data_IF_623710385248
#
_entry.id   IF_623710385248
#
_cell.length_a   1.000
_cell.length_b   1.000
_cell.length_c   1.000
_cell.angle_alpha   90.00
_cell.angle_beta   90.00
_cell.angle_gamma   90.00
#
_symmetry.space_group_name_H-M   'P 1'
#
loop_
_entity.id
_entity.type
_entity.pdbx_description
1 polymer ?
#
# COMPACT_ATOMS: atom_id res chain seq x y z
N UNK A 1 0.00 -24.67 -3.29
CA UNK A 1 -0.13 -24.67 -2.21
C UNK A 1 0.80 -23.30 -2.45
N UNK A 2 1.80 -23.30 -2.86
CA UNK A 2 2.79 -22.16 -3.08
C UNK A 2 1.99 -20.87 -3.24
N UNK A 3 1.02 -20.63 -4.24
CA UNK A 3 0.38 -19.60 -4.69
C UNK A 3 -0.85 -19.55 -3.45
N UNK A 4 -1.27 -20.21 -2.80
CA UNK A 4 -1.84 -19.90 -1.29
C UNK A 4 -1.00 -19.10 -0.18
N UNK A 5 0.20 -19.72 0.23
CA UNK A 5 1.45 -19.28 0.71
C UNK A 5 1.73 -17.95 0.74
N UNK A 6 1.62 -17.73 -0.55
CA UNK A 6 2.31 -16.19 -1.43
C UNK A 6 1.08 -15.58 -1.32
N UNK A 7 -0.22 -15.65 -1.44
CA UNK A 7 -1.26 -14.83 -1.24
C UNK A 7 -1.58 -14.27 0.11
N UNK A 8 -1.51 -15.50 0.72
CA UNK A 8 -1.37 -15.25 2.92
C UNK A 8 -0.41 -14.17 3.48
N UNK A 9 1.05 -14.70 2.37
CA UNK A 9 2.23 -13.33 2.76
C UNK A 9 1.62 -11.81 2.28
N UNK A 10 1.07 -12.00 1.43
CA UNK A 10 0.71 -10.42 0.32
C UNK A 10 -0.45 -9.85 0.95
N UNK A 11 -1.33 -10.71 1.46
CA UNK A 11 -2.61 -9.81 1.93
C UNK A 11 -1.81 -9.49 3.62
N UNK A 12 -1.78 -10.35 4.56
CA UNK A 12 -0.97 -9.86 5.72
C UNK A 12 0.65 -8.66 5.70
N UNK A 13 1.16 -8.39 4.54
CA UNK A 13 2.12 -7.50 4.23
C UNK A 13 1.29 -6.07 3.85
N UNK A 14 -0.15 -6.22 2.74
CA UNK A 14 -0.76 -5.28 2.67
C UNK A 14 -1.59 -4.90 3.47
N UNK A 15 -2.57 -5.80 4.91
CA UNK A 15 -3.17 -4.71 6.13
C UNK A 15 -1.82 -4.15 6.91
N UNK A 16 -0.75 -4.92 6.90
CA UNK A 16 0.17 -3.77 7.59
C UNK A 16 0.30 -2.55 7.54
N UNK A 17 0.66 -2.36 5.90
CA UNK A 17 0.53 -1.04 5.09
C UNK A 17 -0.71 0.18 5.54
N UNK A 18 -2.04 -0.83 5.04
CA UNK A 18 -3.08 -0.16 5.02
C UNK A 18 -3.31 -0.18 6.62
N UNK A 19 -3.22 -0.53 6.89
CA UNK A 19 -3.53 -0.70 8.84
C UNK A 19 -2.77 0.79 9.08
N UNK A 20 -1.70 0.82 9.11
CA UNK A 20 -1.20 1.84 9.59
C UNK A 20 -1.43 3.29 8.53
N UNK A 21 -2.32 3.13 7.87
CA UNK A 21 -2.43 4.31 6.63
C UNK A 21 -3.93 4.56 7.46
N UNK A 22 -4.68 3.81 8.03
CA UNK A 22 -5.78 3.96 8.45
C UNK A 22 -5.47 4.49 10.17
N UNK A 23 -4.84 4.22 10.65
CA UNK A 23 -4.37 5.08 11.87
C UNK A 23 -3.87 6.27 11.95
N UNK A 24 -2.96 6.36 10.94
CA UNK A 24 -2.24 7.55 10.83
C UNK A 24 -3.37 8.50 10.31
N UNK A 25 -4.30 8.48 9.22
CA UNK A 25 -5.23 9.08 8.56
C UNK A 25 -6.56 9.37 9.91
N UNK A 26 -6.71 8.63 10.43
CA UNK A 26 -7.71 8.41 10.96
C UNK A 26 -8.13 9.00 12.60
N UNK A 27 -6.64 8.76 12.99
CA UNK A 27 -6.48 8.68 14.63
C UNK A 27 -5.27 9.93 14.88
N UNK A 28 -4.14 9.33 14.63
CA UNK A 28 -3.09 10.15 14.43
C UNK A 28 -3.25 11.62 14.78
N UNK A 29 -3.99 11.96 13.66
CA UNK A 29 -3.53 13.23 13.00
C UNK A 29 -5.05 13.99 13.69
N UNK A 30 -5.53 13.62 14.65
CA UNK A 30 -6.80 14.19 15.84
C UNK A 30 -5.54 14.22 17.41
N UNK A 31 -4.37 13.47 17.40
CA UNK A 31 -3.24 13.71 18.77
C UNK A 31 -2.90 15.38 18.87
N UNK A 32 -2.79 16.00 17.97
CA UNK A 32 -2.56 17.43 17.96
C UNK A 32 -3.57 18.70 18.25
N UNK A 33 -4.70 17.82 18.71
CA UNK A 33 -5.70 18.87 18.86
C UNK A 33 -6.30 18.22 20.84
N UNK A 34 -5.50 18.05 21.63
CA UNK A 34 -5.24 17.40 22.99
C UNK A 34 -3.88 17.59 23.56
N UNK A 35 -3.08 17.60 22.75
CA UNK A 35 -1.34 17.97 23.40
C UNK A 35 -0.79 18.97 22.93
N UNK A 36 0.34 19.43 23.46
CA UNK A 36 0.82 20.98 22.89
C UNK A 36 2.16 20.56 21.73
N UNK A 37 2.42 21.56 20.89
CA UNK A 37 2.80 21.42 19.71
C UNK A 37 4.22 20.26 20.00
N UNK A 38 4.83 20.68 21.28
CA UNK A 38 6.23 20.03 21.47
C UNK A 38 5.92 18.02 22.02
N UNK A 39 4.67 18.30 22.77
CA UNK A 39 4.07 16.66 22.96
C UNK A 39 4.14 15.82 21.69
N UNK A 40 2.98 16.52 21.12
CA UNK A 40 2.69 16.06 19.70
C UNK A 40 3.64 15.64 19.02
N UNK A 41 4.85 16.21 18.81
CA UNK A 41 6.53 16.20 18.32
C UNK A 41 7.12 14.86 18.40
N UNK A 42 7.37 14.74 19.91
CA UNK A 42 7.81 13.91 20.34
C UNK A 42 6.93 12.09 20.67
N UNK A 43 5.63 12.02 20.82
CA UNK A 43 5.09 10.79 20.54
C UNK A 43 5.09 10.81 19.12
N UNK A 44 4.56 11.49 17.98
CA UNK A 44 4.94 10.88 16.60
C UNK A 44 5.73 10.74 16.15
N UNK A 45 7.54 11.19 16.76
CA UNK A 45 8.44 10.56 16.52
C UNK A 45 8.76 9.35 17.12
N UNK A 46 8.87 9.32 18.37
CA UNK A 46 8.10 7.71 18.81
C UNK A 46 7.60 6.63 18.53
N UNK A 47 6.92 6.88 18.15
CA UNK A 47 5.47 6.17 17.34
C UNK A 47 6.53 6.00 15.54
N UNK A 48 6.78 7.07 14.89
CA UNK A 48 7.69 6.98 13.40
C UNK A 48 8.59 5.96 13.63
N UNK A 49 9.19 5.79 14.86
CA UNK A 49 10.68 5.16 14.92
C UNK A 49 10.19 3.62 14.34
N UNK A 50 8.89 3.33 14.98
CA UNK A 50 8.83 1.85 14.87
C UNK A 50 7.73 1.44 13.47
N UNK A 51 7.19 2.16 13.05
CA UNK A 51 6.22 2.19 11.80
C UNK A 51 7.61 2.03 10.54
N UNK A 52 8.31 3.26 10.67
CA UNK A 52 9.78 3.09 9.23
C UNK A 52 10.77 1.75 9.63
N UNK A 53 10.49 0.89 10.52
CA UNK A 53 11.55 -0.40 10.86
C UNK A 53 10.26 -1.68 9.93
N UNK A 54 8.73 -1.33 10.29
CA UNK A 54 7.80 -2.34 9.42
C UNK A 54 7.18 -2.47 8.56
N UNK A 55 6.70 -0.82 8.50
CA UNK A 55 5.84 -0.50 7.61
C UNK A 55 6.00 -0.47 5.43
N UNK A 56 7.50 -0.14 5.85
CA UNK A 56 8.27 0.32 4.29
C UNK A 56 8.87 -1.75 3.85
N UNK A 57 9.02 -1.87 4.65
CA UNK A 57 9.38 -3.77 4.17
C UNK A 57 8.49 -4.17 4.04
N UNK A 58 7.07 -4.28 4.43
CA UNK A 58 5.95 -4.86 4.24
C UNK A 58 5.50 -4.15 3.25
N UNK A 59 5.58 -3.12 2.80
CA UNK A 59 5.38 -2.72 1.01
C UNK A 59 5.87 -3.02 0.24
N UNK A 60 7.38 -3.39 0.45
CA UNK A 60 7.77 -4.26 -0.67
C UNK A 60 7.19 -4.98 -0.75
N UNK A 61 7.56 -5.95 0.49
CA UNK A 61 6.79 -7.48 0.10
C UNK A 61 5.54 -7.51 -0.30
N UNK A 62 4.69 -6.53 0.04
CA UNK A 62 3.42 -6.66 -0.84
C UNK A 62 3.30 -6.51 -2.05
N UNK A 63 4.69 -5.79 -2.77
CA UNK A 63 4.27 -5.42 -4.23
C UNK A 63 5.30 -6.57 -4.96
N UNK A 64 6.15 -7.42 -4.15
CA UNK A 64 6.59 -8.61 -4.70
C UNK A 64 5.88 -9.52 -4.78
N UNK A 65 5.25 -9.70 -3.68
CA UNK A 65 4.42 -10.68 -3.57
C UNK A 65 3.18 -10.70 -4.41
N UNK A 66 2.83 -9.53 -5.04
CA UNK A 66 1.44 -9.18 -5.85
C UNK A 66 2.14 -9.07 -7.17
N UNK A 67 3.35 -8.52 -7.51
CA UNK A 67 3.95 -9.11 -9.02
C UNK A 67 4.07 -10.82 -9.17
N UNK A 68 4.60 -11.68 -8.34
CA UNK A 68 4.36 -13.03 -8.33
C UNK A 68 2.50 -13.49 -8.60
N UNK A 69 1.68 -13.29 -7.48
CA UNK A 69 0.32 -13.53 -8.12
C UNK A 69 -0.13 -12.56 -9.65
N UNK A 70 0.21 -11.42 -9.85
CA UNK A 70 -0.08 -11.51 -10.94
C UNK A 70 0.24 -11.84 -12.23
N UNK A 71 1.52 -12.53 -12.17
CA UNK A 71 2.38 -13.33 -13.14
C UNK A 71 1.81 -14.84 -13.14
N UNK A 72 0.88 -15.17 -11.91
CA UNK A 72 0.74 -16.49 -12.03
C UNK A 72 -1.40 -16.52 -12.36
N UNK A 73 -2.41 -15.30 -12.65
CA UNK A 73 -3.56 -15.28 -12.76
C UNK A 73 -3.72 -14.30 -14.00
N UNK A 74 -3.13 -13.47 -14.44
CA UNK A 74 -3.16 -12.58 -16.01
C UNK A 74 -3.70 -13.30 -16.71
N UNK A 75 -3.14 -13.94 -17.31
CA UNK A 75 -3.29 -15.34 -18.64
C UNK A 75 -3.14 -14.51 -19.75
N UNK A 76 -2.93 -15.29 -20.67
CA UNK A 76 -3.14 -14.16 -22.45
C UNK A 76 -3.60 -12.90 -22.46
N UNK A 77 -3.46 -12.43 -23.01
CA UNK A 77 -4.65 -11.19 -24.00
C UNK A 77 -5.70 -11.51 -24.86
N UNK A 78 -6.24 -11.71 -25.33
CA UNK A 78 -7.31 -12.38 -26.30
C UNK A 78 -7.77 -11.01 -27.27
N UNK A 79 -8.00 -11.72 -28.31
CA UNK A 79 -8.55 -10.92 -29.84
C UNK A 79 -8.52 -9.75 -29.65
N UNK A 80 -9.81 -9.78 -28.64
CA UNK A 80 -10.75 -8.43 -28.24
C UNK A 80 -9.70 -7.40 -27.59
N UNK A 81 -8.71 -7.78 -26.85
CA UNK A 81 -7.61 -7.13 -26.09
C UNK A 81 -8.04 -7.82 -24.69
N UNK A 82 -7.67 -6.63 -23.49
CA UNK A 82 -7.67 -7.11 -22.39
C UNK A 82 -8.69 -6.91 -22.02
N UNK A 83 -9.63 -8.27 -20.78
CA UNK A 83 -10.23 -8.53 -20.05
C UNK A 83 -10.55 -7.44 -18.85
N UNK A 84 -12.05 -7.31 -19.01
CA UNK A 84 -12.07 -6.17 -17.08
C UNK A 84 -11.45 -6.74 -16.22
N UNK A 85 -11.59 -7.77 -15.75
CA UNK A 85 -10.37 -8.51 -15.21
C UNK A 85 -8.79 -8.35 -15.64
N UNK A 86 -8.65 -7.99 -16.19
CA UNK A 86 -6.76 -7.68 -16.60
C UNK A 86 -6.85 -6.21 -16.47
N UNK A 87 -7.61 -5.44 -17.03
CA UNK A 87 -7.70 -4.11 -16.91
C UNK A 87 -7.86 -3.34 -15.32
N UNK A 88 -8.84 -4.12 -14.67
CA UNK A 88 -8.95 -4.07 -12.88
C UNK A 88 -7.60 -4.49 -12.07
N UNK A 89 -7.10 -5.41 -12.61
CA UNK A 89 -5.63 -6.37 -12.17
C UNK A 89 -4.62 -5.47 -12.50
N UNK A 90 -4.36 -4.85 -13.47
CA UNK A 90 -3.48 -3.53 -14.34
C UNK A 90 -3.47 -2.52 -13.46
N UNK A 91 -4.53 -1.75 -13.31
CA UNK A 91 -4.98 -0.48 -12.53
C UNK A 91 -4.33 -0.92 -11.04
N UNK A 92 -4.68 -1.89 -10.36
CA UNK A 92 -4.64 -2.33 -9.17
C UNK A 92 -2.86 -2.63 -9.32
N UNK A 93 -2.19 -3.38 -9.89
CA UNK A 93 -0.73 -3.16 -10.35
C UNK A 93 -0.42 -2.09 -9.83
N UNK A 94 -0.34 -1.28 -10.92
CA UNK A 94 -0.08 0.28 -10.93
C UNK A 94 0.00 1.03 -9.65
N UNK A 95 -1.08 1.30 -8.96
CA UNK A 95 -1.17 1.81 -8.31
C UNK A 95 -0.45 1.15 -6.54
N UNK A 96 -0.12 -0.03 -6.66
CA UNK A 96 0.22 -0.55 -5.72
C UNK A 96 1.99 -0.72 -6.30
N UNK A 97 2.18 -0.74 -6.98
CA UNK A 97 3.42 -0.16 -7.50
C UNK A 97 4.30 1.10 -7.42
N UNK A 98 3.61 1.71 -7.71
CA UNK A 98 3.62 3.40 -7.25
C UNK A 98 3.87 3.36 -5.34
N UNK A 99 2.95 2.96 -5.06
CA UNK A 99 3.14 2.47 -3.04
C UNK A 99 4.41 2.99 -3.06
N UNK A 100 4.41 1.21 -3.45
CA UNK A 100 5.85 0.53 -3.14
C UNK A 100 7.15 1.20 -3.75
N UNK A 101 7.73 1.97 -4.81
CA UNK A 101 8.21 2.64 -5.27
C UNK A 101 8.35 4.13 -4.01
N UNK A 102 7.02 4.60 -4.15
CA UNK A 102 7.42 5.96 -3.19
C UNK A 102 8.26 5.58 -1.40
N UNK A 103 7.16 4.44 -0.94
CA UNK A 103 7.72 3.52 0.17
C UNK A 103 9.31 3.23 0.30
N UNK A 104 9.85 2.69 -0.43
CA UNK A 104 11.05 1.75 -0.72
C UNK A 104 11.87 3.19 -0.63
N UNK A 105 11.68 4.51 -2.28
CA UNK A 105 12.88 5.23 -2.17
C UNK A 105 12.61 6.57 -1.32
N UNK A 106 11.92 6.20 -0.19
CA UNK A 106 11.97 7.29 0.70
C UNK A 106 12.98 6.88 2.06
N UNK A 107 12.60 5.04 2.02
CA UNK A 107 12.97 4.98 3.43
C UNK A 107 14.57 4.21 2.98
N UNK A 108 15.47 3.65 2.05
CA UNK A 108 16.47 3.34 1.57
C UNK A 108 17.36 4.22 1.14
N UNK A 109 16.77 5.43 0.22
CA UNK A 109 17.53 5.64 -0.60
C UNK A 109 17.23 7.70 -0.28
N UNK A 110 16.34 7.73 0.79
CA UNK A 110 16.33 8.72 1.42
C UNK A 110 15.69 10.15 0.52
N UNK A 111 15.34 9.81 -0.78
CA UNK A 111 14.77 10.53 -2.02
C UNK A 111 13.22 10.57 -1.41
N UNK A 112 13.19 11.84 -1.11
CA UNK A 112 11.53 12.10 -0.83
C UNK A 112 10.77 12.06 -1.84
N UNK A 113 10.06 10.81 -2.48
CA UNK A 113 8.96 10.28 -3.74
C UNK A 113 7.98 11.80 -3.69
N UNK A 114 8.25 12.55 -4.65
CA UNK A 114 7.51 13.51 -5.34
C UNK A 114 6.87 14.31 -3.91
N UNK A 115 6.11 15.66 -4.44
CA UNK A 115 6.23 16.81 -3.45
C UNK A 115 4.76 16.52 -2.58
N UNK A 116 4.46 15.59 -2.34
CA UNK A 116 3.23 15.10 -1.15
C UNK A 116 3.85 14.75 0.12
N UNK A 117 4.10 14.90 1.11
CA UNK A 117 4.85 14.80 2.40
C UNK A 117 3.06 13.90 3.09
N UNK A 118 2.49 14.19 2.62
CA UNK A 118 0.87 14.14 3.13
C UNK A 118 0.72 12.25 2.78
N UNK A 119 0.38 11.73 4.20
CA UNK A 119 -0.38 10.01 4.12
C UNK A 119 -1.15 10.19 3.40
N UNK A 120 -2.55 11.05 2.89
CA UNK A 120 -3.64 11.28 2.24
C UNK A 120 -3.84 10.18 1.00
N UNK A 121 -2.98 10.67 0.43
CA UNK A 121 -2.40 10.33 -1.51
C UNK A 121 -2.30 8.98 -0.91
N UNK A 122 -1.27 7.48 -0.34
CA UNK A 122 -1.26 6.89 -0.12
C UNK A 122 -2.84 6.07 0.11
N UNK A 123 -3.31 6.67 1.60
CA UNK A 123 -4.50 6.15 1.94
C UNK A 123 -5.97 6.18 1.19
N UNK A 124 -5.79 7.23 0.24
CA UNK A 124 -6.52 7.13 -1.37
C UNK A 124 -6.60 5.96 -1.83
N UNK A 125 -4.99 5.95 -2.39
CA UNK A 125 -4.83 4.60 -2.84
C UNK A 125 -5.33 3.83 -2.29
N UNK A 126 -4.81 3.08 -1.43
CA UNK A 126 -5.46 1.92 -0.73
C UNK A 126 -7.19 1.90 -0.50
N UNK A 127 -7.80 2.64 -0.16
CA UNK A 127 -9.13 2.48 -0.26
C UNK A 127 -9.45 2.25 -1.55
N UNK A 128 -8.90 2.80 -3.01
CA UNK A 128 -9.14 2.87 -4.23
C UNK A 128 -9.28 1.28 -4.76
N UNK A 129 -7.98 0.36 -4.56
CA UNK A 129 -7.29 -0.62 -4.35
C UNK A 129 -7.99 -1.67 -3.69
N UNK A 130 -8.83 -1.37 -2.66
CA UNK A 130 -9.75 -2.41 -1.81
C UNK A 130 -11.14 -2.25 -2.93
N UNK A 131 -11.41 -1.24 -3.20
CA UNK A 131 -12.93 -1.02 -3.60
C UNK A 131 -12.75 -2.08 -5.18
N UNK A 132 -11.71 -1.36 -6.06
CA UNK A 132 -11.59 -2.18 -7.18
C UNK A 132 -11.35 -3.69 -6.99
N UNK A 133 -10.76 -4.37 -5.69
CA UNK A 133 -10.97 -5.67 -5.97
C UNK A 133 -12.11 -6.14 -5.54
N UNK A 134 -13.52 -5.37 -5.23
CA UNK A 134 -14.73 -5.90 -5.06
C UNK A 134 -15.43 -5.94 -6.62
N UNK A 135 -14.58 -5.32 -7.85
CA UNK A 135 -14.98 -5.06 -8.83
C UNK A 135 -14.24 -5.88 -10.04
N UNK A 136 -13.17 -7.27 -10.06
CA UNK A 136 -12.43 -7.77 -10.41
C UNK A 136 -13.21 -8.83 -10.91
N UNK A 137 -14.58 -9.86 -10.29
CA UNK A 137 -15.26 -10.86 -10.45
C UNK A 137 -17.04 -9.89 -11.48
N UNK A 138 -16.89 -8.74 -11.33
CA UNK A 138 -18.44 -8.32 -11.95
C UNK A 138 -18.10 -8.49 -13.50
N UNK A 139 -18.86 -9.64 -14.40
CA UNK A 139 -18.87 -9.06 -15.49
C UNK A 139 -19.67 -8.40 -16.23
#
# INVERSE_FOLDING_TARGET
>A
MTYLIIHTIHLFAAFIYGGFLIVDNLFLVHIKEAFSAEEHTKIRESFMKYVRKVVPPSLIVAVVTGLYLISQIYGPIGKEGLSTFQMILGLKAFLGIWLGLRGGLQVYFKIQPFVFKSHVLPFAFVITIIFLSQFMWIQ
#
